data_IF_381445927763
#
_entry.id   IF_381445927763
#
_cell.length_a   1.000
_cell.length_b   1.000
_cell.length_c   1.000
_cell.angle_alpha   90.00
_cell.angle_beta   90.00
_cell.angle_gamma   90.00
#
_symmetry.space_group_name_H-M   'P 1'
#
loop_
_entity.id
_entity.type
_entity.pdbx_description
1 polymer ?
#
# COMPACT_ATOMS: atom_id res chain seq x y z
N UNK A 1 15.46 17.54 0.38
CA UNK A 1 16.61 16.04 -0.13
C UNK A 1 16.83 15.82 1.24
N UNK A 2 17.10 14.37 1.30
CA UNK A 2 17.19 13.93 2.50
C UNK A 2 18.71 12.65 2.49
N UNK A 3 19.42 11.70 3.03
CA UNK A 3 20.46 10.79 2.80
C UNK A 3 19.77 9.61 3.17
N UNK A 4 19.83 8.68 2.61
CA UNK A 4 19.95 7.15 2.91
C UNK A 4 20.88 6.44 3.20
N UNK A 5 20.85 6.20 4.27
CA UNK A 5 22.06 5.36 5.10
C UNK A 5 21.74 4.20 5.08
N UNK A 6 22.62 3.17 4.43
CA UNK A 6 22.52 1.64 4.29
C UNK A 6 23.04 1.14 5.07
N UNK A 7 22.66 -0.44 5.32
CA UNK A 7 23.48 -1.27 6.36
C UNK A 7 24.70 -2.16 5.31
N UNK A 8 25.90 -2.12 5.13
CA UNK A 8 26.30 -2.66 4.03
C UNK A 8 26.67 -4.04 4.46
N UNK A 9 26.40 -4.38 5.83
CA UNK A 9 26.24 -6.11 6.32
C UNK A 9 24.93 -7.18 5.90
N UNK A 10 23.90 -6.47 6.11
CA UNK A 10 22.71 -6.62 5.95
C UNK A 10 22.44 -7.18 5.01
N UNK A 11 21.67 -8.88 4.35
CA UNK A 11 22.23 -10.13 3.76
C UNK A 11 21.48 -9.34 2.27
N UNK A 12 20.23 -8.33 2.11
CA UNK A 12 19.46 -8.09 1.39
C UNK A 12 20.31 -6.81 0.56
N UNK A 13 21.30 -6.05 1.04
CA UNK A 13 22.34 -5.13 0.58
C UNK A 13 23.39 -5.79 -0.24
N UNK A 14 24.43 -6.69 -0.16
CA UNK A 14 25.04 -7.51 -0.65
C UNK A 14 24.34 -8.26 -1.83
N UNK A 15 22.78 -8.57 -1.29
CA UNK A 15 22.54 -9.46 -3.06
C UNK A 15 22.15 -8.19 -3.88
N UNK A 16 21.63 -7.27 -3.28
CA UNK A 16 21.31 -6.15 -4.77
C UNK A 16 22.76 -5.47 -5.16
N UNK A 17 23.95 -5.46 -4.59
CA UNK A 17 25.29 -5.10 -4.83
C UNK A 17 25.45 -5.97 -5.86
N UNK A 18 25.39 -7.72 -5.68
CA UNK A 18 25.95 -8.41 -6.64
C UNK A 18 24.62 -8.15 -7.62
N UNK A 19 23.59 -8.42 -7.64
CA UNK A 19 22.63 -7.97 -8.64
C UNK A 19 23.20 -6.89 -10.24
N UNK A 20 23.39 -5.82 -8.86
CA UNK A 20 23.58 -4.71 -9.69
C UNK A 20 24.51 -4.37 -10.62
N UNK A 21 25.74 -5.11 -10.09
CA UNK A 21 27.15 -5.45 -10.65
C UNK A 21 27.07 -6.73 -11.63
N UNK A 22 25.87 -7.22 -11.52
CA UNK A 22 25.77 -8.29 -12.61
C UNK A 22 25.10 -7.39 -14.23
N UNK A 23 24.10 -6.96 -13.95
CA UNK A 23 22.93 -5.89 -14.97
C UNK A 23 22.38 -5.11 -13.87
N UNK A 24 23.39 -3.88 -14.21
CA UNK A 24 22.70 -2.70 -13.84
C UNK A 24 21.22 -2.04 -14.19
N UNK A 25 20.53 -2.74 -15.19
CA UNK A 25 19.51 -2.48 -15.70
C UNK A 25 18.28 -3.75 -15.07
N UNK A 26 18.44 -4.49 -14.00
CA UNK A 26 17.59 -5.55 -13.71
C UNK A 26 16.51 -4.50 -12.56
N UNK A 27 15.50 -4.92 -13.55
CA UNK A 27 14.30 -4.12 -12.98
C UNK A 27 13.75 -4.79 -11.59
N UNK A 28 14.18 -5.55 -11.33
CA UNK A 28 13.57 -6.55 -10.10
C UNK A 28 14.75 -6.10 -8.76
N UNK A 29 15.91 -5.55 -8.94
CA UNK A 29 17.12 -5.11 -7.85
C UNK A 29 16.47 -3.61 -8.03
N UNK A 30 16.05 -2.88 -9.00
CA UNK A 30 15.27 -1.66 -8.75
C UNK A 30 14.24 -1.24 -8.31
N UNK A 31 13.56 -2.56 -8.32
CA UNK A 31 11.98 -2.06 -7.79
C UNK A 31 11.63 -2.70 -6.25
N UNK A 32 13.02 -3.35 -6.00
CA UNK A 32 13.54 -3.61 -4.45
C UNK A 32 14.13 -2.48 -3.82
N UNK A 33 15.15 -2.23 -4.55
CA UNK A 33 15.92 -0.56 -3.85
C UNK A 33 14.82 0.52 -3.77
N UNK A 34 13.67 0.54 -4.75
CA UNK A 34 12.65 1.65 -4.46
C UNK A 34 11.78 1.43 -3.23
N UNK A 35 11.46 -0.16 -3.52
CA UNK A 35 10.54 -0.43 -2.20
C UNK A 35 11.18 -0.40 -0.59
N UNK A 36 12.55 -0.59 -0.43
CA UNK A 36 13.33 -0.58 0.81
C UNK A 36 13.75 1.28 0.44
N UNK A 37 13.61 2.20 0.22
CA UNK A 37 13.60 3.50 0.22
C UNK A 37 12.02 3.92 0.79
N UNK A 38 10.92 3.40 0.38
CA UNK A 38 10.00 3.98 0.94
C UNK A 38 9.47 3.20 2.04
N UNK A 39 10.06 2.02 2.61
CA UNK A 39 10.07 1.76 3.81
C UNK A 39 10.69 2.57 4.76
N UNK A 40 12.23 2.79 4.37
CA UNK A 40 12.44 4.01 5.24
C UNK A 40 12.01 4.93 5.50
N UNK A 41 11.78 5.67 4.54
CA UNK A 41 11.00 6.75 4.68
C UNK A 41 9.38 6.46 5.93
N UNK A 42 8.74 5.76 5.15
CA UNK A 42 7.87 5.40 6.48
C UNK A 42 8.41 4.94 8.15
N UNK A 43 9.26 4.19 8.15
CA UNK A 43 9.88 3.89 9.32
C UNK A 43 10.39 5.09 10.21
N UNK A 44 11.29 6.44 9.13
CA UNK A 44 11.64 7.58 9.77
C UNK A 44 10.75 8.38 10.26
N UNK A 45 9.27 8.27 10.13
CA UNK A 45 8.28 9.09 10.54
C UNK A 45 8.41 10.06 8.72
N UNK A 46 8.49 9.86 8.00
CA UNK A 46 8.69 11.00 6.61
C UNK A 46 7.10 10.43 6.19
N UNK A 47 6.38 11.41 5.26
CA UNK A 47 4.95 10.88 4.93
C UNK A 47 5.35 10.30 3.37
N UNK A 48 5.01 9.50 3.04
CA UNK A 48 5.34 9.06 1.54
C UNK A 48 4.58 10.36 0.43
N UNK A 49 5.21 10.72 -0.61
CA UNK A 49 5.09 11.51 -1.44
C UNK A 49 3.78 11.29 -1.93
N UNK A 50 3.77 10.07 -2.82
CA UNK A 50 2.78 8.71 -3.68
C UNK A 50 2.34 7.59 -2.63
N UNK A 51 1.38 7.15 -2.51
CA UNK A 51 0.67 6.55 -1.42
C UNK A 51 0.31 5.37 -2.49
N UNK A 52 -0.56 6.03 -3.52
CA UNK A 52 -0.96 5.13 -4.61
C UNK A 52 -0.24 4.11 -5.43
N UNK A 53 1.80 4.83 -5.60
CA UNK A 53 2.44 4.19 -6.29
C UNK A 53 3.09 3.37 -5.71
N UNK A 54 3.40 4.08 -3.99
CA UNK A 54 3.53 2.56 -2.86
C UNK A 54 2.80 1.45 -2.98
N UNK A 55 1.39 1.60 -3.07
CA UNK A 55 0.50 0.55 -2.83
C UNK A 55 0.33 -0.33 -4.21
N UNK A 56 0.67 -0.03 -5.02
CA UNK A 56 0.66 -0.50 -6.18
C UNK A 56 2.24 -1.58 -5.87
N UNK A 57 2.65 -1.29 -5.83
CA UNK A 57 4.24 -2.00 -5.70
C UNK A 57 4.03 -2.82 -4.35
N UNK A 58 3.56 -2.46 -3.86
CA UNK A 58 3.32 -3.59 -2.51
C UNK A 58 1.80 -4.84 -3.23
N UNK A 59 1.08 -4.19 -3.52
CA UNK A 59 0.13 -5.08 -4.78
C UNK A 59 0.94 -6.01 -5.46
N UNK A 60 2.26 -6.03 -6.20
CA UNK A 60 2.52 -6.54 -7.40
C UNK A 60 3.54 -7.14 -6.87
N UNK A 61 4.25 -6.74 -5.53
CA UNK A 61 4.59 -8.13 -4.55
C UNK A 61 3.76 -9.11 -3.89
N UNK A 62 2.25 -8.30 -3.40
CA UNK A 62 1.69 -9.94 -3.03
C UNK A 62 1.64 -10.62 -4.26
N UNK A 63 1.07 -10.27 -5.58
CA UNK A 63 0.50 -10.74 -6.73
C UNK A 63 1.86 -12.06 -7.06
N UNK A 64 3.04 -11.36 -7.29
CA UNK A 64 4.60 -12.11 -7.56
C UNK A 64 4.62 -13.38 -6.37
N UNK A 65 4.58 -12.85 -5.26
CA UNK A 65 4.55 -14.32 -4.18
C UNK A 65 3.41 -15.15 -4.61
N UNK A 66 2.25 -14.86 -4.78
CA UNK A 66 1.12 -15.42 -4.80
C UNK A 66 1.08 -16.30 -5.97
N UNK A 67 2.02 -15.78 -7.16
CA UNK A 67 2.15 -16.72 -8.66
C UNK A 67 0.73 -15.85 -9.42
N UNK A 68 0.10 -15.24 -8.44
CA UNK A 68 -1.15 -13.85 -9.32
C UNK A 68 -0.85 -13.20 -10.31
N UNK A 69 -1.03 -13.57 -11.84
CA UNK A 69 -1.04 -12.60 -12.90
C UNK A 69 -1.37 -10.99 -12.85
N UNK A 70 0.04 -10.21 -13.17
CA UNK A 70 -0.02 -8.84 -12.84
C UNK A 70 -1.60 -8.35 -13.64
N UNK A 71 -2.00 -8.73 -14.79
CA UNK A 71 -2.88 -8.58 -15.77
C UNK A 71 -4.31 -9.00 -15.28
N UNK A 72 -4.82 -10.16 -14.55
CA UNK A 72 -5.51 -9.90 -14.15
C UNK A 72 -6.42 -8.98 -13.19
N UNK A 73 -7.77 -8.34 -13.77
CA UNK A 73 -8.87 -7.47 -13.34
C UNK A 73 -9.70 -8.54 -12.32
N UNK A 74 -9.92 -7.33 -11.14
CA UNK A 74 -11.17 -8.22 -10.16
C UNK A 74 -12.17 -8.74 -11.44
N UNK A 75 -12.36 -9.58 -11.16
CA UNK A 75 -13.74 -10.68 -11.78
C UNK A 75 -14.72 -9.51 -10.75
N UNK A 76 -15.39 -8.80 -11.69
CA UNK A 76 -17.09 -8.20 -11.62
C UNK A 76 -18.03 -8.92 -11.00
N UNK A 77 -17.78 -9.00 -9.92
CA UNK A 77 -18.72 -10.13 -9.05
C UNK A 77 -20.26 -8.98 -9.26
N UNK A 78 -21.21 -9.90 -10.51
CA UNK A 78 -22.62 -9.05 -10.11
C UNK A 78 -23.03 -8.71 -8.74
N UNK A 79 -23.04 -7.24 -8.56
CA UNK A 79 -23.54 -6.93 -7.30
C UNK A 79 -24.88 -7.10 -7.20
N UNK A 80 -25.40 -8.50 -7.32
CA UNK A 80 -26.66 -9.27 -5.98
C UNK A 80 -26.46 -8.62 -4.80
N UNK A 81 -26.60 -7.34 -4.61
CA UNK A 81 -27.25 -6.36 -3.80
C UNK A 81 -28.40 -6.25 -4.24
N UNK A 82 -29.31 -7.05 -3.34
CA UNK A 82 -30.80 -7.36 -2.77
C UNK A 82 -30.83 -6.32 -2.34
N UNK A 83 -31.77 -5.10 -3.19
CA UNK A 83 -32.87 -3.98 -3.08
C UNK A 83 -33.93 -4.60 -2.02
N UNK A 84 -33.73 -4.50 -0.88
CA UNK A 84 -34.76 -4.84 0.20
C UNK A 84 -34.77 -2.98 0.57
N UNK A 85 -35.46 -2.36 -0.10
CA UNK A 85 -35.68 -0.67 -0.16
C UNK A 85 -37.42 -1.17 1.21
N UNK A 86 -37.17 -1.10 2.05
CA UNK A 86 -38.07 0.23 3.21
C UNK A 86 -37.86 0.95 3.82
N UNK A 87 -38.01 1.94 3.59
CA UNK A 87 -38.41 3.42 4.50
C UNK A 87 -38.61 3.03 5.90
N UNK A 88 -38.20 3.36 7.15
CA UNK A 88 -38.85 3.77 8.24
C UNK A 88 -38.58 5.89 8.53
N UNK A 89 -39.33 6.44 8.31
CA UNK A 89 -39.24 7.95 8.72
C UNK A 89 -39.77 7.58 9.86
N UNK A 90 -39.14 7.93 11.06
CA UNK A 90 -40.00 8.28 12.24
C UNK A 90 -38.88 9.47 12.61
N UNK A 91 -39.76 10.96 12.72
CA UNK A 91 -40.04 11.65 13.56
C UNK A 91 -38.78 12.80 14.17
N UNK A 92 -38.69 14.00 13.72
CA UNK A 92 -38.69 14.77 14.05
C UNK A 92 -38.81 15.10 15.15
N UNK A 93 -38.49 15.34 16.46
CA UNK A 93 -38.91 15.98 17.70
C UNK A 93 -37.75 17.06 18.38
N UNK A 94 -37.36 18.02 18.10
CA UNK A 94 -36.92 18.84 18.43
C UNK A 94 -36.67 19.12 20.54
N UNK A 95 -35.64 20.06 20.83
CA UNK A 95 -36.14 20.31 22.13
C UNK A 95 -36.16 19.08 23.37
N UNK A 96 -35.04 19.19 24.00
CA UNK A 96 -34.89 19.71 25.28
C UNK A 96 -33.48 19.50 26.10
N UNK A 97 -33.17 20.81 26.88
CA UNK A 97 -31.84 20.93 27.81
C UNK A 97 -31.95 19.92 28.67
N UNK A 98 -30.97 18.91 29.53
CA UNK A 98 -31.43 19.10 30.91
C UNK A 98 -29.89 19.13 31.37
N UNK A 99 -29.59 20.35 31.94
CA UNK A 99 -28.67 20.07 33.13
C UNK A 99 -28.03 19.48 34.19
N UNK A 100 -26.94 19.59 34.72
CA UNK A 100 -26.37 18.73 35.96
C UNK A 100 -26.51 16.85 36.30
N UNK A 101 -25.14 16.68 36.58
CA UNK A 101 -24.54 16.32 37.26
C UNK A 101 -23.05 15.80 37.54
#
# INVERSE_FOLDING_TARGET
RKTLEINPRHPLIKELQRRVAYDPEDEAAKNIAIMMFRTATLRSGYMLQDSAEFAQTVEELMRDSLGVPKDLTVDEEEDDLDEDDKADEVGADDDAEHDEL
#
